data_IF_731846279081
#
_entry.id   IF_731846279081
#
_cell.length_a   1.000
_cell.length_b   1.000
_cell.length_c   1.000
_cell.angle_alpha   90.00
_cell.angle_beta   90.00
_cell.angle_gamma   90.00
#
_symmetry.space_group_name_H-M   'P 1'
#
loop_
_entity.id
_entity.type
_entity.pdbx_description
1 polymer ?
#
# COMPACT_ATOMS: atom_id res chain seq x y z
N UNK A 1 16.36 -0.55 -10.92
CA UNK A 1 15.15 -0.10 -11.18
C UNK A 1 14.54 1.01 -9.69
N UNK A 2 14.01 1.98 -9.65
CA UNK A 2 13.93 2.81 -8.87
C UNK A 2 12.21 2.43 -8.14
N UNK A 3 12.49 2.28 -6.62
CA UNK A 3 11.61 1.86 -5.99
C UNK A 3 10.28 1.99 -5.90
N UNK A 4 9.44 1.65 -6.42
CA UNK A 4 7.48 2.50 -6.39
C UNK A 4 6.95 2.58 -4.64
N UNK A 5 6.55 3.67 -4.77
CA UNK A 5 5.80 3.86 -3.67
C UNK A 5 4.89 3.00 -3.14
N UNK A 6 4.60 1.67 -3.68
CA UNK A 6 3.68 0.68 -3.33
C UNK A 6 4.90 -0.43 -2.75
N UNK A 7 6.02 -0.34 -3.21
CA UNK A 7 7.12 -1.45 -2.58
C UNK A 7 7.59 -0.98 -1.52
N UNK A 8 7.46 0.21 -1.46
CA UNK A 8 7.93 1.67 0.18
C UNK A 8 7.23 1.24 1.36
N UNK A 9 5.61 1.15 0.64
CA UNK A 9 4.59 0.72 1.74
C UNK A 9 4.58 -0.82 2.26
N UNK A 10 4.94 -1.49 1.27
CA UNK A 10 4.68 -2.95 1.48
C UNK A 10 6.46 -3.41 2.43
N UNK A 11 7.20 -2.68 2.15
CA UNK A 11 8.43 -3.48 2.87
C UNK A 11 8.29 -2.69 4.10
N UNK A 12 7.83 -1.49 4.32
CA UNK A 12 7.41 -0.87 5.51
C UNK A 12 6.56 -1.71 6.51
N UNK A 13 5.80 -1.95 5.59
CA UNK A 13 4.73 -3.18 6.64
C UNK A 13 5.36 -4.55 7.15
N UNK A 14 6.06 -4.98 5.94
CA UNK A 14 6.64 -6.34 6.36
C UNK A 14 7.44 -5.94 7.25
N UNK A 15 8.19 -5.12 7.64
CA UNK A 15 8.94 -4.78 8.88
C UNK A 15 8.88 -4.65 9.80
N UNK A 16 7.72 -3.99 10.00
CA UNK A 16 6.74 -3.67 11.38
C UNK A 16 6.17 -4.62 11.29
N UNK A 17 5.27 -5.81 10.98
CA UNK A 17 4.55 -7.35 11.05
C UNK A 17 5.94 -8.04 11.64
N UNK A 18 6.81 -8.04 11.14
CA UNK A 18 8.34 -9.27 11.72
C UNK A 18 8.79 -8.71 12.46
N UNK A 19 8.57 -7.04 13.53
CA UNK A 19 9.10 -6.62 14.68
C UNK A 19 8.21 -7.08 15.21
N UNK A 20 6.63 -6.82 15.05
CA UNK A 20 6.29 -7.29 16.23
C UNK A 20 5.64 -8.58 16.55
N UNK A 21 5.29 -9.96 15.39
CA UNK A 21 5.22 -11.21 15.01
C UNK A 21 6.95 -11.77 14.77
N UNK A 22 7.79 -11.78 15.04
CA UNK A 22 8.81 -12.68 14.51
C UNK A 22 8.86 -14.03 14.23
N UNK A 23 7.65 -14.55 15.03
CA UNK A 23 7.87 -15.62 14.85
C UNK A 23 6.64 -16.14 13.29
N UNK A 24 6.15 -15.01 12.84
CA UNK A 24 5.28 -15.38 11.81
C UNK A 24 5.64 -15.23 10.41
N UNK A 25 5.34 -15.93 9.60
CA UNK A 25 6.24 -15.64 8.26
C UNK A 25 5.27 -14.82 7.51
N UNK A 26 5.95 -13.38 7.34
CA UNK A 26 5.34 -12.53 6.49
C UNK A 26 5.44 -12.67 5.35
N UNK A 27 4.67 -12.85 3.87
CA UNK A 27 4.79 -12.75 2.82
C UNK A 27 3.81 -12.07 1.86
N UNK A 28 4.70 -11.33 1.07
CA UNK A 28 4.03 -10.06 -0.17
C UNK A 28 3.97 -11.09 -1.34
N UNK A 29 3.79 -12.27 -1.57
CA UNK A 29 3.94 -13.25 -2.58
C UNK A 29 3.05 -13.90 -2.76
N UNK A 30 2.03 -14.41 -3.66
CA UNK A 30 1.40 -15.74 -3.56
C UNK A 30 1.49 -17.16 -2.35
N UNK A 31 0.55 -17.50 -1.72
CA UNK A 31 0.22 -18.27 -0.99
C UNK A 31 0.44 -19.65 -1.58
N UNK A 32 0.04 -19.67 -3.17
CA UNK A 32 0.04 -20.63 -4.06
C UNK A 32 1.44 -21.27 -4.03
N UNK A 33 2.67 -20.99 -3.31
CA UNK A 33 3.98 -21.68 -3.22
C UNK A 33 4.34 -22.39 -2.02
N UNK A 34 3.10 -21.98 -0.57
CA UNK A 34 2.76 -23.38 0.21
C UNK A 34 2.23 -24.24 -0.29
N UNK A 35 1.37 -24.02 -0.79
CA UNK A 35 0.72 -25.33 -0.96
C UNK A 35 1.19 -26.37 -2.30
N UNK A 36 2.28 -25.76 -3.05
CA UNK A 36 2.96 -26.47 -3.97
C UNK A 36 4.41 -27.28 -3.47
N UNK A 37 4.56 -27.15 -1.84
CA UNK A 37 5.37 -27.65 -1.59
C UNK A 37 4.87 -28.90 -0.61
N UNK A 38 3.57 -29.40 -0.58
CA UNK A 38 3.01 -30.61 0.09
C UNK A 38 3.24 -30.07 2.07
N UNK A 39 3.15 -29.31 2.10
CA UNK A 39 2.72 -28.79 3.93
C UNK A 39 1.61 -29.00 3.91
N UNK A 40 1.17 -29.62 4.94
CA UNK A 40 -0.06 -30.34 5.36
C UNK A 40 -0.64 -29.95 6.11
N UNK A 41 0.54 -28.63 6.93
CA UNK A 41 -0.20 -27.73 8.16
C UNK A 41 0.16 -26.99 7.80
N UNK A 42 -0.80 -25.34 7.73
CA UNK A 42 -0.50 -23.69 7.34
C UNK A 42 0.39 -23.62 9.11
N UNK A 43 1.49 -22.94 9.10
CA UNK A 43 2.08 -22.43 9.80
C UNK A 43 1.47 -21.17 10.19
N UNK A 44 1.83 -20.02 11.23
CA UNK A 44 1.72 -18.58 11.82
C UNK A 44 1.94 -17.61 10.69
N UNK A 45 1.55 -17.39 9.41
CA UNK A 45 1.39 -16.41 8.66
C UNK A 45 0.94 -15.27 8.56
N UNK A 46 1.42 -14.10 8.13
CA UNK A 46 0.62 -13.01 7.60
C UNK A 46 1.04 -12.92 6.30
N UNK A 47 -0.28 -12.91 5.38
CA UNK A 47 -0.11 -12.58 3.57
C UNK A 47 -0.62 -11.19 3.50
N UNK A 48 0.46 -10.37 2.99
CA UNK A 48 -0.34 -8.93 2.95
C UNK A 48 -0.26 -8.74 1.12
N UNK A 49 -1.71 -8.29 0.97
CA UNK A 49 -2.07 -7.52 -0.38
C UNK A 49 -2.39 -5.87 -0.49
N UNK A 50 -1.53 -5.63 -1.54
CA UNK A 50 -0.89 -3.89 -1.81
C UNK A 50 -2.25 -4.05 -3.45
N UNK A 51 -3.44 -2.95 -2.91
CA UNK A 51 -4.13 -2.91 -4.10
C UNK A 51 -4.21 -1.29 -4.19
N UNK A 52 -3.64 -0.83 -5.01
CA UNK A 52 -4.01 0.45 -5.64
C UNK A 52 -5.73 0.47 -5.89
N UNK A 53 -6.32 1.86 -5.66
CA UNK A 53 -8.06 1.69 -5.34
C UNK A 53 -8.00 2.89 -6.21
N UNK A 54 -7.11 3.73 -6.12
CA UNK A 54 -7.28 4.92 -6.82
C UNK A 54 -6.20 6.20 -6.91
N UNK A 55 -6.17 6.48 -8.42
CA UNK A 55 -5.12 8.12 -8.16
C UNK A 55 -6.29 8.58 -8.94
N UNK A 56 -5.72 10.15 -8.67
CA UNK A 56 -6.55 11.05 -9.12
C UNK A 56 -5.99 12.38 -9.30
N UNK A 57 -5.81 13.01 -10.23
CA UNK A 57 -5.49 14.51 -10.18
C UNK A 57 -5.73 15.16 -9.16
N UNK A 58 -4.74 15.72 -8.40
CA UNK A 58 -4.89 16.64 -7.08
C UNK A 58 -4.63 17.91 -7.46
N UNK A 59 -4.65 18.99 -8.94
CA UNK A 59 -4.17 20.12 -8.97
C UNK A 59 -2.53 19.71 -9.73
N UNK A 60 -1.92 20.88 -10.13
CA UNK A 60 -0.84 20.75 -10.95
C UNK A 60 -0.03 20.14 -9.67
N UNK A 61 0.78 19.03 -10.90
CA UNK A 61 2.28 18.59 -9.95
C UNK A 61 1.66 17.25 -8.93
N UNK A 62 0.17 17.57 -8.45
CA UNK A 62 -0.21 16.36 -7.50
C UNK A 62 -1.37 15.33 -7.91
N UNK A 63 -1.72 14.30 -7.16
CA UNK A 63 -1.85 13.20 -7.07
C UNK A 63 -2.58 12.75 -5.80
N UNK A 64 -3.88 12.47 -6.10
CA UNK A 64 -4.50 11.78 -4.54
C UNK A 64 -4.35 10.33 -5.05
N UNK A 65 -3.56 9.47 -4.39
CA UNK A 65 -3.22 8.36 -4.30
C UNK A 65 -4.56 7.73 -3.27
N UNK A 66 -5.14 6.41 -3.55
CA UNK A 66 -5.88 5.94 -2.59
C UNK A 66 -5.40 4.18 -2.48
N UNK A 67 -4.82 3.35 -1.20
CA UNK A 67 -4.86 2.06 -1.59
C UNK A 67 -5.07 1.25 -0.48
N UNK A 68 -5.69 0.49 -1.15
CA UNK A 68 -6.52 -0.99 0.11
C UNK A 68 -5.33 -1.80 0.03
N UNK A 69 -5.15 -2.12 1.41
CA UNK A 69 -4.61 -2.85 2.33
C UNK A 69 -5.21 -4.33 3.05
N UNK A 70 -4.90 -5.31 2.55
CA UNK A 70 -5.62 -6.40 3.11
C UNK A 70 -4.31 -7.30 3.60
N UNK A 71 -4.17 -7.30 5.24
CA UNK A 71 -3.36 -8.44 5.68
C UNK A 71 -4.07 -9.68 6.28
N UNK A 72 -4.10 -10.70 5.52
CA UNK A 72 -4.59 -11.85 6.29
C UNK A 72 -3.81 -12.45 6.87
N UNK A 73 -4.29 -12.80 8.27
CA UNK A 73 -3.51 -13.51 9.01
C UNK A 73 -4.20 -14.85 9.73
N UNK A 74 -3.01 -15.81 9.56
CA UNK A 74 -3.37 -17.40 9.64
C UNK A 74 -2.59 -17.53 10.70
N UNK A 75 -3.48 -18.32 11.87
CA UNK A 75 -2.75 -18.56 13.29
C UNK A 75 -2.84 -20.34 13.50
N UNK A 76 -1.82 -20.92 14.09
CA UNK A 76 -1.85 -22.47 13.88
C UNK A 76 -2.83 -23.12 14.66
N UNK A 77 -3.36 -21.98 15.93
CA UNK A 77 -4.25 -22.58 17.08
C UNK A 77 -5.52 -22.34 16.42
N UNK A 78 -5.92 -21.60 15.20
CA UNK A 78 -7.43 -20.73 14.82
C UNK A 78 -8.20 -20.50 15.55
N UNK A 79 -7.52 -20.06 16.92
CA UNK A 79 -8.64 -20.00 18.12
C UNK A 79 -9.14 -18.58 17.80
N UNK A 80 -10.20 -17.94 18.28
CA UNK A 80 -11.18 -16.77 18.42
C UNK A 80 -10.32 -15.92 19.24
N UNK A 81 -9.80 -16.56 20.46
CA UNK A 81 -9.24 -15.50 21.30
C UNK A 81 -7.77 -15.34 20.68
N UNK A 82 -6.92 -15.73 20.37
CA UNK A 82 -6.04 -15.55 19.76
C UNK A 82 -5.91 -14.55 18.19
N UNK A 83 -7.31 -14.42 17.43
CA UNK A 83 -7.59 -13.26 16.60
C UNK A 83 -8.16 -11.96 17.43
N UNK A 84 -8.51 -11.84 18.49
CA UNK A 84 -8.98 -10.87 19.16
C UNK A 84 -7.92 -9.69 19.53
N UNK A 85 -6.73 -10.93 20.31
CA UNK A 85 -5.45 -10.48 21.02
C UNK A 85 -4.77 -9.37 19.67
N UNK A 86 -4.79 -10.26 18.73
CA UNK A 86 -3.94 -10.15 17.13
C UNK A 86 -4.84 -8.85 16.73
N UNK A 87 -5.84 -8.99 16.38
CA UNK A 87 -6.92 -7.22 15.80
C UNK A 87 -6.87 -6.27 17.33
N UNK A 88 -6.36 -6.41 18.64
CA UNK A 88 -5.93 -5.43 19.41
C UNK A 88 -4.40 -4.86 19.04
N UNK A 89 -3.81 -5.90 18.92
CA UNK A 89 -2.23 -5.41 18.57
C UNK A 89 -1.68 -4.91 17.34
N UNK A 90 -2.66 -5.48 16.25
CA UNK A 90 -2.72 -4.63 15.02
C UNK A 90 -3.41 -2.99 15.08
N UNK A 91 -4.51 -3.21 15.71
CA UNK A 91 -5.07 -1.56 16.16
C UNK A 91 -3.74 -0.47 16.57
N UNK A 92 -3.82 -1.29 17.79
CA UNK A 92 -2.77 -0.41 18.57
C UNK A 92 -1.19 -0.36 17.32
N UNK A 93 -0.45 -0.93 16.92
CA UNK A 93 0.16 -1.26 15.75
C UNK A 93 0.05 -0.15 14.50
N UNK A 94 -0.95 0.11 13.96
CA UNK A 94 -0.98 0.54 12.83
C UNK A 94 -1.74 1.44 13.00
N UNK A 95 -2.74 1.93 13.93
CA UNK A 95 -3.68 3.32 13.86
C UNK A 95 -2.70 4.41 15.12
N UNK A 96 -3.16 5.59 15.29
CA UNK A 96 -3.60 6.38 13.85
C UNK A 96 -2.65 6.56 12.93
N UNK A 97 -1.45 6.50 12.88
CA UNK A 97 -0.47 6.98 11.63
C UNK A 97 0.40 5.85 11.54
N UNK A 98 0.43 5.16 10.23
CA UNK A 98 1.35 4.56 9.28
C UNK A 98 2.60 5.23 9.30
N UNK A 99 3.35 4.98 9.67
CA UNK A 99 4.59 5.50 8.51
C UNK A 99 5.53 4.60 7.76
N UNK A 100 6.51 5.17 6.79
CA UNK A 100 7.27 4.35 5.78
C UNK A 100 8.11 5.53 5.13
N UNK A 101 9.24 5.22 4.62
CA UNK A 101 9.74 5.96 3.89
C UNK A 101 9.90 5.74 2.84
N UNK A 102 9.89 6.78 1.55
CA UNK A 102 10.03 6.72 0.21
C UNK A 102 10.91 7.67 -0.25
N UNK A 103 11.86 6.91 -0.94
CA UNK A 103 13.12 7.59 -1.75
C UNK A 103 14.04 8.44 -0.84
N UNK A 104 13.88 7.75 0.59
CA UNK A 104 14.95 8.17 1.38
C UNK A 104 14.20 9.15 2.61
N UNK A 105 12.88 9.80 2.19
CA UNK A 105 12.41 10.81 2.57
C UNK A 105 10.72 9.78 3.67
N UNK A 106 11.02 10.23 5.41
CA UNK A 106 9.93 9.70 5.80
C UNK A 106 8.33 10.17 5.46
N UNK A 107 7.47 9.68 5.26
CA UNK A 107 6.08 9.99 5.19
C UNK A 107 5.28 8.84 6.36
N UNK A 108 4.24 9.88 6.41
CA UNK A 108 2.87 9.22 7.49
C UNK A 108 1.65 9.72 7.02
N UNK A 109 0.99 8.66 7.00
CA UNK A 109 0.08 8.36 6.46
C UNK A 109 -1.38 8.00 7.83
N UNK A 110 -2.79 8.62 7.92
CA UNK A 110 -3.30 8.56 8.88
C UNK A 110 -4.53 7.24 8.64
N UNK A 111 -4.35 6.48 9.25
CA UNK A 111 -5.49 5.40 9.27
C UNK A 111 -6.77 5.46 10.43
N UNK A 112 -7.69 5.88 9.34
CA UNK A 112 -8.87 6.44 9.90
C UNK A 112 -9.65 5.01 10.50
N UNK A 113 -9.94 4.04 9.80
CA UNK A 113 -10.15 3.01 10.19
C UNK A 113 -9.23 1.84 9.78
N UNK A 114 -10.08 0.87 10.74
CA UNK A 114 -9.27 -0.46 10.75
C UNK A 114 -10.50 -1.78 10.66
N UNK A 115 -10.88 -2.12 9.38
CA UNK A 115 -11.50 -3.81 8.97
C UNK A 115 -11.55 -4.60 9.69
N UNK A 116 -11.92 -6.11 10.04
CA UNK A 116 -11.62 -6.84 10.56
C UNK A 116 -12.90 -7.94 9.79
N UNK A 117 -12.70 -9.28 8.98
CA UNK A 117 -13.24 -9.87 8.81
C UNK A 117 -12.54 -11.47 9.31
N UNK A 118 -13.19 -12.19 9.60
CA UNK A 118 -12.84 -13.69 9.32
C UNK A 118 -13.48 -14.36 8.26
N UNK A 119 -12.27 -15.04 7.27
CA UNK A 119 -13.41 -15.80 6.20
C UNK A 119 -12.01 -16.93 6.37
N UNK A 120 -12.90 -18.02 6.04
CA UNK A 120 -12.42 -19.55 5.87
C UNK A 120 -11.43 -19.70 7.10
N UNK A 121 -11.42 -19.57 8.37
CA UNK A 121 -10.40 -19.33 9.27
C UNK A 121 -9.21 -18.38 9.11
N UNK A 122 -9.64 -17.39 8.20
CA UNK A 122 -8.24 -16.71 8.14
C UNK A 122 -8.60 -15.11 8.61
N UNK A 123 -8.25 -14.62 9.59
CA UNK A 123 -8.36 -13.07 9.99
C UNK A 123 -7.83 -12.23 8.49
N UNK A 124 -8.28 -11.26 7.97
CA UNK A 124 -8.32 -10.06 7.63
C UNK A 124 -8.86 -9.06 8.18
N UNK A 125 -7.24 -8.33 8.07
CA UNK A 125 -7.48 -7.04 8.60
C UNK A 125 -7.59 -6.13 7.63
N UNK A 126 -7.76 -5.20 7.26
CA UNK A 126 -8.47 -4.09 5.88
C UNK A 126 -8.46 -2.69 5.86
N UNK A 127 -7.43 -1.92 5.36
CA UNK A 127 -7.09 -0.60 5.78
C UNK A 127 -7.00 0.08 4.60
N UNK A 128 -7.26 1.22 4.36
CA UNK A 128 -6.88 2.18 3.37
C UNK A 128 -6.24 3.55 3.67
N UNK A 129 -4.92 3.53 2.57
CA UNK A 129 -3.84 4.81 2.81
C UNK A 129 -4.09 5.51 2.02
N UNK A 130 -4.59 6.56 2.41
CA UNK A 130 -5.41 7.68 1.49
C UNK A 130 -4.11 8.86 1.69
N UNK A 131 -3.57 9.15 0.65
CA UNK A 131 -2.57 10.51 1.11
C UNK A 131 -2.19 11.28 -0.75
N UNK A 132 -1.87 12.73 -0.47
CA UNK A 132 -1.18 13.51 -1.74
C UNK A 132 0.26 12.64 -2.08
N UNK A 133 0.10 12.86 -3.37
CA UNK A 133 1.71 12.30 -3.69
C UNK A 133 1.91 13.71 -5.05
N UNK A 134 3.25 13.80 -5.24
CA UNK A 134 3.84 14.90 -5.93
C UNK A 134 4.23 14.01 -7.33
N UNK A 135 4.06 14.61 -7.81
CA UNK A 135 4.42 13.83 -9.36
C UNK A 135 4.93 14.99 -10.23
N UNK A 136 5.97 14.32 -11.08
CA UNK A 136 7.09 15.35 -12.22
C UNK A 136 5.88 15.56 -13.01
N UNK A 137 5.87 16.82 -13.26
CA UNK A 137 5.24 17.36 -14.55
C UNK A 137 6.35 17.73 -15.10
N UNK A 138 6.21 16.27 -16.76
CA UNK A 138 6.49 16.57 -18.23
C UNK A 138 6.82 18.00 -18.42
N UNK A 139 7.78 18.19 -18.60
CA UNK A 139 8.55 19.56 -19.27
C UNK A 139 7.40 19.82 -20.74
N UNK A 140 6.61 21.09 -20.02
CA UNK A 140 6.02 21.32 -21.28
C UNK A 140 6.04 21.75 -22.49
N UNK A 141 5.66 20.61 -23.26
CA UNK A 141 6.38 20.90 -24.64
C UNK A 141 6.13 22.59 -25.81
N UNK A 142 6.79 22.51 -26.26
CA UNK A 142 7.42 23.93 -26.44
C UNK A 142 6.09 23.96 -27.46
N UNK A 143 5.19 23.56 -27.42
CA UNK A 143 3.34 23.95 -28.62
C UNK A 143 3.27 25.42 -28.61
N UNK A 144 3.69 26.41 -27.37
CA UNK A 144 3.18 27.51 -27.38
C UNK A 144 3.76 28.25 -28.61
N UNK A 145 5.40 28.25 -28.51
CA UNK A 145 5.95 28.83 -28.89
C UNK A 145 5.93 29.07 -31.05
N UNK A 146 5.32 26.90 -31.24
CA UNK A 146 4.71 27.31 -32.29
C UNK A 146 3.65 27.82 -33.01
N UNK A 147 2.99 28.41 -31.98
CA UNK A 147 1.55 28.92 -32.53
C UNK A 147 1.10 30.66 -32.23
N UNK A 148 2.54 31.12 -31.52
CA UNK A 148 2.43 32.39 -31.85
C UNK A 148 3.30 32.61 -32.92
N UNK A 149 3.98 31.88 -33.48
CA UNK A 149 4.83 32.32 -34.61
C UNK A 149 3.61 31.81 -36.15
N UNK A 150 2.62 31.55 -35.97
CA UNK A 150 1.47 30.85 -37.18
C UNK A 150 0.69 32.27 -37.06
N UNK A 151 0.35 32.39 -35.94
CA UNK A 151 -0.37 33.77 -35.71
C UNK A 151 -0.17 35.23 -36.66
N UNK A 152 1.02 35.01 -36.75
CA UNK A 152 1.85 36.38 -36.80
C UNK A 152 1.82 36.32 -38.81
N UNK A 153 1.69 35.87 -39.41
CA UNK A 153 1.90 34.72 -40.81
C UNK A 153 0.58 35.57 -41.50
N UNK A 154 -0.43 35.16 -41.12
CA UNK A 154 -1.81 35.54 -41.65
C UNK A 154 -2.12 37.29 -41.80
N UNK A 155 -1.49 37.92 -40.82
CA UNK A 155 -2.11 39.44 -40.78
C UNK A 155 -1.35 39.95 -42.66
N UNK A 156 -1.07 39.56 -43.74
CA UNK A 156 -1.86 40.51 -44.79
C UNK A 156 -2.33 40.94 -45.18
N UNK A 157 -3.04 42.13 -45.35
CA UNK A 157 -3.56 43.54 -46.02
C UNK A 157 -4.80 42.71 -46.14
#
# INVERSE_FOLDING_TARGET
MATTIYEAIRSSLIALLKGRWPAFDVVGEGIDKTQEAGQTELEDYVYLDIIPSGNQPAGRGYTDRSILVDAAIHTKGESNLEYLQIRQELDDLLRPVFRFTDKGEARAVTIPDLAFNIVDKVLHATFTLAFRDSIEEPEAPPLMAELESNIRTNRKE
#
